data_IF_600227644410
#
_entry.id   IF_600227644410
#
_cell.length_a   1.000
_cell.length_b   1.000
_cell.length_c   1.000
_cell.angle_alpha   90.00
_cell.angle_beta   90.00
_cell.angle_gamma   90.00
#
_symmetry.space_group_name_H-M   'P 1'
#
loop_
_entity.id
_entity.type
_entity.pdbx_description
1 polymer ?
#
# COMPACT_ATOMS: atom_id res chain seq x y z
N UNK A 1 -14.84 -10.07 -9.86
CA UNK A 1 -13.49 -8.70 -9.27
C UNK A 1 -13.36 -9.50 -8.31
N UNK A 2 -11.77 -9.96 -8.22
CA UNK A 2 -11.81 -10.97 -7.02
C UNK A 2 -11.16 -9.58 -5.98
N UNK A 3 -11.89 -9.42 -4.32
CA UNK A 3 -11.62 -8.63 -3.59
C UNK A 3 -10.82 -9.38 -2.88
N UNK A 4 -9.17 -8.32 -2.62
CA UNK A 4 -8.31 -8.92 -1.39
C UNK A 4 -8.75 -9.21 -0.59
N UNK A 5 -7.78 -10.30 0.42
CA UNK A 5 -8.76 -10.91 1.53
C UNK A 5 -8.05 -9.52 2.99
N UNK A 6 -8.61 -9.50 4.01
CA UNK A 6 -8.05 -9.27 4.96
C UNK A 6 -6.74 -8.94 5.44
N UNK A 7 -6.36 -10.51 4.90
CA UNK A 7 -4.91 -11.17 4.78
C UNK A 7 -3.96 -10.58 4.24
N UNK A 8 -4.53 -10.99 2.61
CA UNK A 8 -3.10 -10.16 1.53
C UNK A 8 -3.60 -8.56 1.60
N UNK A 9 -4.48 -7.50 2.27
CA UNK A 9 -4.56 -6.14 2.55
C UNK A 9 -3.07 -5.88 3.71
N UNK A 10 -3.04 -6.84 4.67
CA UNK A 10 -2.29 -6.81 6.09
C UNK A 10 -0.64 -6.96 5.09
N UNK A 11 -0.74 -8.25 4.10
CA UNK A 11 0.79 -8.64 4.11
C UNK A 11 1.26 -7.40 2.74
N UNK A 12 0.24 -6.66 2.26
CA UNK A 12 0.61 -5.79 1.44
C UNK A 12 1.33 -4.69 2.27
N UNK A 13 0.29 -4.20 3.15
CA UNK A 13 1.00 -3.39 3.71
C UNK A 13 2.36 -3.54 4.94
N UNK A 14 3.00 -4.85 4.94
CA UNK A 14 3.61 -5.03 5.97
C UNK A 14 4.90 -4.77 4.39
N UNK A 15 4.62 -5.32 3.25
CA UNK A 15 5.63 -5.27 2.32
C UNK A 15 6.05 -3.73 1.86
N UNK A 16 5.37 -2.61 1.83
CA UNK A 16 5.86 -1.93 1.66
C UNK A 16 6.06 -1.55 2.59
N UNK A 17 6.27 -0.96 3.74
CA UNK A 17 6.86 -0.85 5.30
C UNK A 17 7.93 -1.30 4.83
N UNK A 18 8.27 -2.24 4.49
CA UNK A 18 9.44 -3.45 4.37
C UNK A 18 10.41 -2.25 3.31
N UNK A 19 10.09 -1.98 2.20
CA UNK A 19 10.24 -1.89 0.96
C UNK A 19 10.45 -0.31 1.49
N UNK A 20 9.73 0.49 2.16
CA UNK A 20 10.12 2.02 2.41
C UNK A 20 11.43 1.77 3.34
N UNK A 21 11.50 1.15 4.16
CA UNK A 21 13.05 1.38 4.81
C UNK A 21 14.24 1.03 4.02
N UNK A 22 14.33 0.12 2.98
CA UNK A 22 14.85 0.33 2.06
C UNK A 22 15.59 0.88 0.98
N UNK A 23 14.54 2.47 0.97
CA UNK A 23 14.88 3.48 -0.18
C UNK A 23 15.81 4.11 0.61
N UNK A 24 16.71 4.62 -0.54
CA UNK A 24 17.77 5.52 -0.37
C UNK A 24 17.98 7.03 -0.86
N UNK A 25 17.17 6.77 -1.55
CA UNK A 25 17.39 8.28 -2.22
C UNK A 25 15.54 9.17 -1.90
N UNK A 26 14.97 8.72 -0.99
CA UNK A 26 13.77 8.93 -0.59
C UNK A 26 13.04 9.54 1.13
N UNK A 27 12.71 10.45 1.32
CA UNK A 27 12.26 10.95 2.60
C UNK A 27 11.75 9.52 3.15
N UNK A 28 12.35 8.84 3.86
CA UNK A 28 11.85 7.67 4.40
C UNK A 28 10.50 7.50 5.48
N UNK A 29 10.37 8.76 6.30
CA UNK A 29 9.40 9.12 7.67
C UNK A 29 8.34 9.49 6.55
N UNK A 30 8.55 10.44 5.34
CA UNK A 30 7.70 10.96 4.50
C UNK A 30 6.55 9.69 3.46
N UNK A 31 7.55 9.01 3.52
CA UNK A 31 7.09 7.68 2.72
C UNK A 31 5.88 6.60 3.66
N UNK A 32 6.81 6.09 4.46
CA UNK A 32 6.09 5.74 5.74
C UNK A 32 5.19 6.20 5.94
N UNK A 33 4.93 7.65 6.03
CA UNK A 33 3.73 8.44 6.50
C UNK A 33 1.94 8.20 6.12
N UNK A 34 3.30 8.49 4.59
CA UNK A 34 1.94 8.37 3.54
C UNK A 34 1.25 7.19 3.58
N UNK A 35 2.18 6.07 3.38
CA UNK A 35 1.77 4.63 3.86
C UNK A 35 0.79 4.48 5.07
N UNK A 36 1.13 4.27 5.42
CA UNK A 36 0.19 4.78 7.13
C UNK A 36 -0.96 5.50 7.14
N UNK A 37 -0.44 7.18 6.06
CA UNK A 37 -2.43 7.56 6.14
C UNK A 37 -3.30 7.33 5.53
N UNK A 38 -2.82 6.60 4.11
CA UNK A 38 -3.70 5.90 3.10
C UNK A 38 -4.06 4.87 3.79
N UNK A 39 -3.62 3.88 4.64
CA UNK A 39 -3.88 2.49 4.70
C UNK A 39 -4.65 2.51 6.10
N UNK A 40 -4.88 3.76 6.99
CA UNK A 40 -5.39 4.70 7.92
C UNK A 40 -7.19 4.90 7.33
N UNK A 41 -6.97 5.91 6.22
CA UNK A 41 -8.40 6.56 5.80
C UNK A 41 -9.01 5.39 5.09
N UNK A 42 -8.48 4.24 4.40
CA UNK A 42 -8.63 3.41 3.94
C UNK A 42 -9.65 2.40 4.38
N UNK A 43 -9.45 2.57 5.54
CA UNK A 43 -10.31 1.44 6.66
C UNK A 43 -11.80 1.43 6.81
N UNK A 44 -12.43 2.47 6.83
CA UNK A 44 -13.76 2.58 6.30
C UNK A 44 -14.43 2.55 4.84
N UNK A 45 -13.68 1.84 3.44
CA UNK A 45 -13.41 1.76 2.42
C UNK A 45 -14.80 0.84 2.50
N UNK A 46 -15.74 0.34 2.09
CA UNK A 46 -16.27 -0.48 1.62
C UNK A 46 -16.83 -0.78 0.26
N UNK A 47 -16.64 0.26 -0.84
CA UNK A 47 -16.82 0.10 -2.04
C UNK A 47 -15.35 -1.20 -2.46
N UNK A 48 -16.28 -2.83 -3.07
CA UNK A 48 -15.04 -3.45 -3.38
C UNK A 48 -14.41 -2.98 -4.61
N UNK A 49 -14.83 -2.16 -5.75
CA UNK A 49 -13.81 -1.63 -6.57
C UNK A 49 -12.52 -0.82 -6.38
N UNK A 50 -13.06 0.11 -5.45
CA UNK A 50 -11.87 0.81 -4.63
C UNK A 50 -11.20 0.08 -3.66
N UNK A 51 -11.27 -0.73 -3.21
CA UNK A 51 -10.67 -1.42 -2.35
C UNK A 51 -9.48 -2.33 -3.27
N UNK A 52 -10.15 -3.15 -4.27
CA UNK A 52 -9.36 -3.66 -5.40
C UNK A 52 -8.36 -2.77 -6.28
N UNK A 53 -8.58 -1.81 -6.35
CA UNK A 53 -8.24 -0.60 -7.39
C UNK A 53 -6.74 -0.19 -5.93
N UNK A 54 -6.91 -0.07 -4.95
CA UNK A 54 -5.98 0.32 -4.04
C UNK A 54 -5.04 -0.67 -4.00
N UNK A 55 -5.35 -1.94 -3.94
CA UNK A 55 -4.57 -2.74 -3.49
C UNK A 55 -3.60 -3.65 -4.54
N UNK A 56 -4.63 -3.07 -5.75
CA UNK A 56 -3.48 -3.56 -7.38
C UNK A 56 -2.31 -2.32 -7.20
N UNK A 57 -2.82 -0.96 -6.85
CA UNK A 57 -1.85 0.07 -7.35
C UNK A 57 -1.15 -0.50 -6.03
N UNK A 58 -0.98 -0.28 -4.86
CA UNK A 58 0.07 -0.92 -3.81
C UNK A 58 1.02 -2.30 -4.20
N UNK A 59 0.56 -3.25 -4.84
CA UNK A 59 0.87 -4.44 -5.71
C UNK A 59 2.01 -3.83 -6.46
N UNK A 60 1.49 -2.76 -7.70
CA UNK A 60 2.35 -2.49 -8.61
C UNK A 60 3.25 -1.32 -8.01
N UNK A 61 3.37 -1.04 -7.72
CA UNK A 61 4.53 0.36 -6.83
C UNK A 61 5.91 -1.04 -6.45
N UNK A 62 5.11 -1.85 -5.71
CA UNK A 62 6.51 -2.89 -5.01
C UNK A 62 6.84 -3.53 -6.25
N UNK A 63 5.82 -4.00 -7.01
CA UNK A 63 6.88 -4.68 -8.54
C UNK A 63 7.29 -4.09 -9.21
N UNK A 64 6.93 -2.70 -9.47
CA UNK A 64 7.95 -1.45 -10.11
C UNK A 64 8.85 -1.09 -9.50
N UNK A 65 9.18 -0.66 -8.17
CA UNK A 65 10.19 -0.24 -7.54
C UNK A 65 9.91 1.49 -7.36
N UNK A 66 9.10 2.40 -9.00
CA UNK A 66 8.09 3.22 -8.58
C UNK A 66 7.48 4.13 -7.42
N UNK A 67 7.90 4.86 -6.73
CA UNK A 67 7.13 5.93 -6.41
C UNK A 67 6.36 6.64 -7.09
N UNK A 68 5.51 6.75 -7.15
CA UNK A 68 4.45 7.55 -8.13
C UNK A 68 4.28 8.59 -7.18
#
# INVERSE_FOLDING_TARGET
MLQPSKQQILRLYKHLIRYGNQLQLTDKNYFLGRIRREFREGRGLSDPVQIEFNFKRGETLLRKGRIL
#
